data_IF_008885583662
#
_entry.id   IF_008885583662
#
_cell.length_a   1.000
_cell.length_b   1.000
_cell.length_c   1.000
_cell.angle_alpha   90.00
_cell.angle_beta   90.00
_cell.angle_gamma   90.00
#
_symmetry.space_group_name_H-M   'P 1'
#
loop_
_entity.id
_entity.type
_entity.pdbx_description
1 polymer ?
#
# COMPACT_ATOMS: atom_id res chain seq x y z
N UNK A 1 -18.81 41.15 5.02
CA UNK A 1 -20.07 40.13 4.56
C UNK A 1 -19.57 39.04 4.59
N UNK A 2 -19.84 38.34 5.81
CA UNK A 2 -19.68 37.06 5.95
C UNK A 2 -20.43 35.72 4.97
N UNK A 3 -19.75 35.95 3.85
CA UNK A 3 -20.36 35.19 2.78
C UNK A 3 -21.11 33.97 3.14
N UNK A 4 -21.92 33.05 1.78
CA UNK A 4 -22.53 31.66 1.80
C UNK A 4 -22.95 31.19 3.48
N UNK A 5 -24.17 30.76 2.87
CA UNK A 5 -24.76 29.92 4.00
C UNK A 5 -24.16 28.87 4.26
N UNK A 6 -23.23 28.18 2.97
CA UNK A 6 -22.69 26.72 3.34
C UNK A 6 -21.54 26.48 4.89
N UNK A 7 -21.62 25.94 5.22
CA UNK A 7 -20.54 25.66 6.61
C UNK A 7 -19.44 25.42 5.80
N UNK A 8 -18.58 26.34 6.53
CA UNK A 8 -17.12 26.51 5.65
C UNK A 8 -16.01 26.08 6.99
N UNK A 9 -15.07 25.19 6.91
CA UNK A 9 -14.25 25.03 7.97
C UNK A 9 -13.62 25.46 7.89
N UNK A 10 -12.73 26.26 8.82
CA UNK A 10 -11.81 26.68 9.04
C UNK A 10 -10.82 26.04 8.96
N UNK A 11 -9.58 26.56 9.16
CA UNK A 11 -8.24 25.98 8.81
C UNK A 11 -7.62 24.72 9.60
N UNK A 12 -8.60 24.11 10.61
CA UNK A 12 -8.75 23.29 11.79
C UNK A 12 -8.11 22.06 11.19
N UNK A 13 -6.70 21.16 11.60
CA UNK A 13 -7.21 19.65 10.97
C UNK A 13 -8.10 18.66 12.09
N UNK A 14 -9.16 18.43 11.02
CA UNK A 14 -10.21 17.63 11.15
C UNK A 14 -9.97 15.94 11.71
N UNK A 15 -10.13 16.07 13.21
CA UNK A 15 -9.65 15.34 14.13
C UNK A 15 -11.28 15.01 14.45
N UNK A 16 -11.37 13.13 15.21
CA UNK A 16 -11.80 12.93 16.02
C UNK A 16 -11.36 13.22 17.33
N UNK A 17 -12.19 13.26 18.53
CA UNK A 17 -12.07 14.41 19.42
C UNK A 17 -11.59 13.28 20.26
N UNK A 18 -11.01 12.51 20.67
CA UNK A 18 -10.86 11.19 21.33
C UNK A 18 -11.18 12.09 23.01
N UNK A 19 -10.10 13.07 23.70
CA UNK A 19 -10.26 13.48 24.68
C UNK A 19 -10.51 15.29 24.56
N UNK A 20 -11.34 15.58 25.96
CA UNK A 20 -11.16 16.90 25.57
C UNK A 20 -10.42 17.69 26.67
N UNK A 21 -8.94 17.88 26.50
CA UNK A 21 -8.04 18.68 27.33
C UNK A 21 -7.93 20.26 27.12
N UNK A 22 -7.70 20.90 28.36
CA UNK A 22 -7.81 22.36 28.27
C UNK A 22 -6.05 22.85 27.81
N UNK A 23 -5.79 23.05 26.60
CA UNK A 23 -4.55 23.75 26.56
C UNK A 23 -4.25 25.14 26.85
N UNK A 24 -3.26 25.17 27.79
CA UNK A 24 -3.09 26.45 28.37
C UNK A 24 -1.65 26.77 27.76
N UNK A 25 -0.26 26.11 27.76
CA UNK A 25 0.91 25.91 27.82
C UNK A 25 0.85 24.60 27.32
N UNK A 26 0.83 24.37 26.10
CA UNK A 26 0.94 23.43 25.31
C UNK A 26 2.74 22.54 25.32
N UNK A 27 4.06 23.39 25.40
CA UNK A 27 5.19 22.90 25.76
C UNK A 27 5.53 22.72 27.23
N UNK A 28 4.81 22.57 28.07
CA UNK A 28 5.16 22.77 29.81
C UNK A 28 4.22 21.26 29.94
N UNK A 29 2.90 21.50 29.05
CA UNK A 29 2.20 19.97 29.18
C UNK A 29 2.59 18.80 28.74
N UNK A 30 3.54 18.88 27.19
CA UNK A 30 4.10 18.03 26.68
C UNK A 30 5.20 17.61 27.45
N UNK A 31 6.08 18.18 28.53
CA UNK A 31 7.18 17.90 28.90
C UNK A 31 6.78 16.75 30.46
N UNK A 32 5.36 17.52 30.90
CA UNK A 32 5.21 17.13 32.51
C UNK A 32 4.21 15.52 31.88
N UNK A 33 3.78 15.76 30.54
CA UNK A 33 3.07 13.91 30.12
C UNK A 33 4.13 13.03 29.70
N UNK A 34 5.53 13.65 29.22
CA UNK A 34 6.85 13.37 28.76
C UNK A 34 7.20 12.44 29.89
N UNK A 35 7.42 12.63 31.19
CA UNK A 35 8.00 12.53 32.25
C UNK A 35 7.08 11.82 33.05
N UNK A 36 5.72 11.87 33.07
CA UNK A 36 5.02 10.85 33.44
C UNK A 36 5.19 9.11 33.02
N UNK A 37 4.94 9.13 31.74
CA UNK A 37 4.65 8.36 30.81
C UNK A 37 6.50 7.33 31.14
N UNK A 38 7.36 8.34 30.91
CA UNK A 38 8.71 8.02 31.68
C UNK A 38 8.65 7.51 32.84
N UNK A 39 8.00 7.82 33.95
CA UNK A 39 8.00 7.69 35.47
C UNK A 39 7.07 6.36 35.43
N UNK A 40 6.36 6.00 35.22
CA UNK A 40 5.09 5.14 35.45
C UNK A 40 5.44 3.92 34.49
N UNK A 41 5.95 3.95 33.67
CA UNK A 41 6.09 2.81 32.67
C UNK A 41 7.31 1.59 32.37
N UNK A 42 7.75 1.50 33.72
CA UNK A 42 9.22 0.91 33.26
C UNK A 42 9.01 -0.57 34.12
N UNK A 43 8.54 -1.29 34.44
CA UNK A 43 7.92 -2.82 34.33
C UNK A 43 6.24 -3.12 34.09
N UNK A 44 5.75 -2.21 34.29
CA UNK A 44 4.22 -2.52 33.92
C UNK A 44 3.57 -1.56 33.18
N UNK A 45 3.14 -1.60 32.08
CA UNK A 45 2.31 -0.44 31.92
C UNK A 45 1.40 -0.15 32.55
N UNK A 46 1.32 2.00 32.90
CA UNK A 46 0.49 2.02 34.21
C UNK A 46 -0.92 2.50 33.32
N UNK A 47 -2.03 2.44 33.96
CA UNK A 47 -3.55 2.06 33.54
C UNK A 47 -4.11 3.60 32.32
N UNK A 48 -3.22 4.66 33.05
CA UNK A 48 -3.34 5.87 32.30
C UNK A 48 -2.25 5.80 31.36
N UNK A 49 -1.48 4.82 30.90
CA UNK A 49 -0.32 5.00 29.83
C UNK A 49 -1.16 6.10 28.61
N UNK A 50 -2.20 4.82 27.92
CA UNK A 50 -2.64 5.28 26.77
C UNK A 50 -3.52 6.40 26.67
N UNK A 51 -4.20 6.83 27.02
CA UNK A 51 -4.41 7.97 27.77
C UNK A 51 -3.68 9.62 27.62
N UNK A 52 -2.36 9.34 28.45
CA UNK A 52 -1.41 10.05 28.65
C UNK A 52 -0.75 10.35 27.32
N UNK A 53 -0.41 8.79 26.45
CA UNK A 53 0.09 8.68 25.06
C UNK A 53 -0.77 9.19 23.70
N UNK A 54 -1.82 9.26 23.70
CA UNK A 54 -2.61 10.31 22.99
C UNK A 54 -2.46 11.68 23.31
N UNK A 55 -2.31 11.96 24.32
CA UNK A 55 -2.55 13.59 24.94
C UNK A 55 -1.02 13.85 24.38
N UNK A 56 -0.05 13.30 24.74
CA UNK A 56 1.42 13.36 23.70
C UNK A 56 1.47 13.39 22.46
N UNK A 57 0.51 13.24 21.90
CA UNK A 57 0.35 13.01 20.41
C UNK A 57 -0.93 14.53 20.19
N UNK A 58 -1.65 14.54 21.14
CA UNK A 58 -2.45 15.80 20.81
C UNK A 58 -2.05 17.34 21.39
N UNK A 59 -1.02 17.38 21.97
CA UNK A 59 -0.61 18.89 22.08
C UNK A 59 0.68 19.05 21.30
N UNK A 60 1.42 18.71 20.68
CA UNK A 60 2.03 18.66 19.28
C UNK A 60 1.32 19.45 18.05
N UNK A 61 0.34 18.99 18.14
CA UNK A 61 -0.77 19.25 16.86
C UNK A 61 -0.85 20.99 16.61
N UNK A 62 -1.05 21.33 17.69
CA UNK A 62 -1.22 23.07 18.30
C UNK A 62 0.05 23.39 18.62
N UNK A 63 1.33 23.12 18.81
CA UNK A 63 2.19 23.36 18.73
C UNK A 63 3.28 23.64 17.45
N UNK A 64 3.70 24.70 17.68
CA UNK A 64 5.08 25.04 16.23
C UNK A 64 6.38 24.33 16.22
N UNK A 65 7.01 24.33 14.93
CA UNK A 65 8.29 22.89 15.17
C UNK A 65 9.15 23.95 15.87
N UNK A 66 8.95 25.32 16.09
CA UNK A 66 10.16 25.69 17.24
C UNK A 66 10.03 25.17 18.69
N UNK A 67 8.95 25.16 19.20
CA UNK A 67 8.70 24.27 20.08
C UNK A 67 8.79 22.50 20.44
N UNK A 68 8.54 22.30 18.99
CA UNK A 68 8.55 20.51 18.96
C UNK A 68 10.33 20.06 19.22
N UNK A 69 10.65 21.20 19.00
CA UNK A 69 12.77 20.92 18.16
C UNK A 69 13.25 21.56 19.64
N UNK A 70 12.84 22.48 20.60
CA UNK A 70 13.09 22.93 21.90
C UNK A 70 13.02 21.35 22.63
N UNK A 71 12.11 20.89 22.64
CA UNK A 71 11.57 20.09 23.38
C UNK A 71 12.61 18.48 22.77
N UNK A 72 12.40 18.63 21.68
CA UNK A 72 13.61 17.70 21.39
C UNK A 72 14.93 17.45 21.91
N UNK A 73 15.37 18.66 21.92
CA UNK A 73 16.87 19.25 21.86
C UNK A 73 17.12 19.20 23.42
N UNK A 74 16.10 19.26 24.41
CA UNK A 74 16.15 19.13 25.86
C UNK A 74 16.33 17.25 26.06
N UNK A 75 15.70 16.57 25.49
CA UNK A 75 15.05 15.02 25.27
C UNK A 75 16.23 13.79 24.71
N UNK A 76 16.37 14.42 23.60
CA UNK A 76 16.94 13.64 22.30
C UNK A 76 18.13 12.84 23.01
N UNK A 77 19.00 13.00 24.16
CA UNK A 77 20.35 12.61 24.24
C UNK A 77 19.88 11.38 26.31
N UNK A 78 18.35 11.27 26.02
CA UNK A 78 17.79 10.75 27.20
C UNK A 78 17.38 9.55 26.27
N UNK A 79 17.85 8.29 26.57
CA UNK A 79 16.99 7.35 25.62
C UNK A 79 15.72 6.79 25.54
N UNK A 80 15.17 6.71 26.88
CA UNK A 80 13.77 6.47 27.18
C UNK A 80 12.86 7.55 26.89
N UNK A 81 13.24 8.80 27.27
CA UNK A 81 12.34 10.40 26.60
C UNK A 81 12.17 10.45 25.19
N UNK A 82 13.87 9.90 24.67
CA UNK A 82 13.95 10.07 22.97
C UNK A 82 13.05 8.90 22.55
N UNK A 83 13.00 7.78 22.94
CA UNK A 83 12.06 6.67 22.29
C UNK A 83 10.78 6.65 22.47
N UNK A 84 10.05 7.58 23.45
CA UNK A 84 8.23 7.87 23.88
C UNK A 84 8.59 9.45 22.92
N UNK A 85 9.30 10.15 22.19
CA UNK A 85 9.16 11.20 21.32
C UNK A 85 9.14 10.57 19.97
N UNK A 86 9.90 9.60 19.70
CA UNK A 86 9.56 9.14 18.51
C UNK A 86 8.59 8.55 18.18
N UNK A 87 7.94 7.73 19.33
CA UNK A 87 6.97 6.76 18.84
C UNK A 87 5.35 7.45 18.97
N UNK A 88 5.81 8.94 20.06
CA UNK A 88 5.04 9.85 19.82
C UNK A 88 4.35 11.01 18.68
N UNK A 89 5.47 11.19 18.14
CA UNK A 89 6.14 12.67 16.92
C UNK A 89 5.02 11.75 15.87
N UNK A 90 5.18 10.71 15.22
CA UNK A 90 5.04 10.28 13.91
C UNK A 90 3.39 10.50 13.52
N UNK A 91 3.17 10.26 14.70
CA UNK A 91 1.40 10.29 14.79
C UNK A 91 0.75 11.62 14.99
N UNK A 92 1.36 12.50 15.20
CA UNK A 92 0.86 14.07 15.02
C UNK A 92 -0.16 14.15 13.86
N UNK A 93 0.38 13.39 12.66
CA UNK A 93 0.05 13.71 11.43
C UNK A 93 -0.21 15.10 10.73
N UNK A 94 1.12 16.43 11.03
CA UNK A 94 1.00 17.42 10.44
C UNK A 94 1.84 17.53 9.76
N UNK A 95 2.28 18.18 8.80
CA UNK A 95 3.15 18.38 7.58
C UNK A 95 4.68 18.61 8.48
N UNK A 96 4.38 19.81 9.67
CA UNK A 96 5.63 19.99 10.77
C UNK A 96 6.17 18.67 11.09
N UNK A 97 5.40 17.17 11.15
CA UNK A 97 6.42 16.17 11.72
C UNK A 97 7.27 16.13 10.76
N UNK A 98 6.92 15.52 9.56
CA UNK A 98 7.48 15.02 7.94
C UNK A 98 8.38 15.89 8.00
N UNK A 99 8.41 17.21 7.87
CA UNK A 99 9.55 18.06 8.34
C UNK A 99 10.71 17.94 8.63
N UNK A 100 10.37 17.76 10.37
CA UNK A 100 11.09 17.64 12.00
C UNK A 100 11.71 16.31 11.26
N UNK A 101 11.14 14.98 10.92
CA UNK A 101 11.77 14.22 10.97
C UNK A 101 12.80 14.17 9.91
N UNK A 102 12.61 14.43 8.64
CA UNK A 102 13.23 14.55 8.06
C UNK A 102 14.65 15.76 7.55
N UNK A 103 14.51 17.09 8.98
CA UNK A 103 15.59 17.66 9.23
C UNK A 103 16.52 16.77 9.97
N UNK A 104 16.22 16.13 11.02
CA UNK A 104 17.00 15.47 11.61
C UNK A 104 17.38 14.70 11.39
N UNK A 105 17.34 13.71 10.46
CA UNK A 105 17.56 12.55 10.02
C UNK A 105 18.79 13.34 8.77
N UNK A 106 18.36 14.14 8.52
CA UNK A 106 19.71 15.09 7.64
C UNK A 106 21.01 15.51 7.70
N UNK A 107 20.41 16.12 9.41
CA UNK A 107 21.20 16.51 10.45
C UNK A 107 22.05 15.30 11.29
N UNK A 108 21.53 13.80 10.83
CA UNK A 108 22.48 13.09 11.51
C UNK A 108 22.10 12.82 12.98
N UNK A 109 20.97 13.69 13.39
CA UNK A 109 20.23 13.29 15.46
C UNK A 109 19.39 12.22 14.79
N UNK A 110 19.08 11.25 13.94
CA UNK A 110 18.55 9.95 14.06
C UNK A 110 19.04 8.82 13.29
N UNK A 111 19.34 7.77 14.20
CA UNK A 111 20.00 6.85 13.04
C UNK A 111 19.24 5.84 12.00
N UNK A 112 19.76 5.05 10.95
CA UNK A 112 18.51 4.84 10.16
C UNK A 112 17.16 4.09 10.09
N UNK A 113 17.61 3.16 11.82
CA UNK A 113 16.07 2.18 12.40
C UNK A 113 15.49 3.30 12.80
N UNK A 114 15.43 4.32 13.48
CA UNK A 114 14.41 5.57 14.28
C UNK A 114 14.56 6.23 13.16
N UNK A 115 14.90 6.37 12.32
CA UNK A 115 14.69 7.44 10.94
C UNK A 115 13.40 6.74 10.06
N UNK A 116 13.30 5.44 9.26
CA UNK A 116 12.42 4.39 8.77
C UNK A 116 11.15 4.27 9.85
N UNK A 117 11.26 3.98 11.27
CA UNK A 117 10.39 3.88 12.31
C UNK A 117 9.43 5.04 11.87
N UNK A 118 9.99 5.92 12.34
CA UNK A 118 8.85 7.47 12.53
C UNK A 118 8.49 8.07 11.13
N UNK A 119 9.36 7.53 9.89
CA UNK A 119 8.72 8.28 8.77
C UNK A 119 7.87 7.26 7.75
N UNK A 120 7.76 5.92 7.97
CA UNK A 120 6.40 5.68 8.34
C UNK A 120 5.65 5.47 8.31
N UNK A 121 5.66 5.87 9.81
CA UNK A 121 4.23 5.93 10.66
C UNK A 121 3.85 7.69 10.26
N UNK A 122 4.97 8.33 10.26
CA UNK A 122 4.22 9.68 9.55
C UNK A 122 3.62 9.80 8.59
N UNK A 123 4.20 9.33 7.48
CA UNK A 123 3.78 9.15 5.78
C UNK A 123 2.19 8.69 6.05
N UNK A 124 1.91 7.49 7.13
CA UNK A 124 0.66 7.18 7.12
C UNK A 124 -0.13 8.02 7.55
N UNK A 125 0.19 8.50 8.61
CA UNK A 125 -0.45 9.78 9.23
C UNK A 125 -1.28 11.15 8.84
N UNK A 126 -0.13 11.77 8.21
CA UNK A 126 0.21 12.73 7.77
C UNK A 126 -1.11 13.30 7.06
N UNK A 127 -2.14 14.44 6.39
CA UNK A 127 -2.55 14.61 5.17
C UNK A 127 -1.84 14.38 4.03
N UNK A 128 -2.44 13.85 2.75
CA UNK A 128 -1.85 13.60 1.63
C UNK A 128 -2.32 15.37 0.97
N UNK A 129 -1.64 15.94 0.91
CA UNK A 129 -1.67 17.40 0.50
C UNK A 129 -0.83 17.46 -0.63
N UNK A 130 -0.68 18.73 -1.10
CA UNK A 130 0.33 19.22 -2.44
C UNK A 130 1.48 19.34 -1.79
N UNK A 131 1.90 20.10 -0.74
CA UNK A 131 2.45 20.13 0.86
C UNK A 131 3.56 19.14 0.91
N UNK A 132 2.57 17.99 1.35
CA UNK A 132 3.60 16.73 2.17
C UNK A 132 4.29 15.85 1.06
N UNK A 133 3.34 15.85 -0.09
CA UNK A 133 3.70 14.80 -1.28
C UNK A 133 5.32 15.72 -2.21
N UNK A 134 5.17 17.13 -1.73
CA UNK A 134 6.44 18.04 -2.33
C UNK A 134 7.38 17.57 -1.23
N UNK A 135 7.57 17.55 -0.13
CA UNK A 135 8.15 17.37 0.65
C UNK A 135 8.76 15.84 0.79
N UNK A 136 7.40 14.83 0.43
CA UNK A 136 7.85 13.57 0.28
C UNK A 136 9.03 13.28 -0.87
N UNK A 137 8.42 13.91 -1.97
CA UNK A 137 9.40 13.81 -2.82
C UNK A 137 10.70 14.30 -3.27
N UNK A 138 10.87 15.65 -2.90
CA UNK A 138 12.36 16.10 -2.12
C UNK A 138 13.07 15.05 -1.46
N UNK A 139 12.30 14.20 -0.51
CA UNK A 139 13.11 13.35 0.25
C UNK A 139 13.44 12.16 -0.75
N UNK A 140 12.66 11.84 -1.15
CA UNK A 140 12.59 10.64 -2.09
C UNK A 140 13.80 10.82 -3.12
N UNK A 141 14.68 12.24 -3.45
CA UNK A 141 15.24 12.36 -4.56
C UNK A 141 16.61 12.88 -3.95
N UNK A 142 16.61 13.11 -2.70
CA UNK A 142 17.82 13.46 -2.03
C UNK A 142 19.18 12.48 -1.93
N UNK A 143 20.22 13.03 -2.32
CA UNK A 143 21.57 12.49 -2.79
C UNK A 143 21.80 11.52 -1.29
N UNK A 144 21.29 12.07 -0.25
CA UNK A 144 21.49 11.57 1.15
C UNK A 144 20.68 10.01 1.26
N UNK A 145 19.43 9.82 0.31
CA UNK A 145 18.38 9.15 0.69
C UNK A 145 18.70 8.49 0.04
N UNK A 146 18.94 8.62 -1.91
CA UNK A 146 19.16 7.76 -3.08
C UNK A 146 20.97 6.81 -2.74
N UNK A 147 21.68 6.99 -2.58
CA UNK A 147 23.01 5.85 -1.55
C UNK A 147 22.60 5.53 -1.07
N UNK A 148 21.44 5.01 -0.10
CA UNK A 148 20.92 3.76 0.51
C UNK A 148 19.92 3.58 0.07
N UNK A 149 19.85 2.36 -0.76
CA UNK A 149 19.18 1.51 -1.30
C UNK A 149 17.68 1.17 -0.92
N UNK A 150 17.66 0.21 1.04
CA UNK A 150 16.51 0.15 1.53
C UNK A 150 15.55 1.26 2.02
N UNK A 151 16.56 2.52 1.75
CA UNK A 151 15.75 3.73 2.13
C UNK A 151 15.15 4.04 1.47
N UNK A 152 15.64 4.46 -0.04
CA UNK A 152 14.96 5.10 -1.01
C UNK A 152 14.08 4.25 -1.73
N UNK A 153 14.15 2.50 -0.99
CA UNK A 153 12.58 1.87 -1.68
C UNK A 153 11.58 2.30 -0.65
N UNK A 154 11.93 2.31 0.90
CA UNK A 154 10.70 2.95 1.83
C UNK A 154 10.17 4.26 1.83
N UNK A 155 10.90 5.21 0.79
CA UNK A 155 10.74 6.94 0.77
C UNK A 155 9.53 6.71 -0.37
N UNK A 156 10.39 5.78 -1.43
CA UNK A 156 10.06 6.12 -2.77
C UNK A 156 8.11 5.61 -3.22
N UNK A 157 8.28 4.46 -1.87
CA UNK A 157 6.83 3.34 -1.32
C UNK A 157 5.98 4.44 -0.94
N UNK A 158 6.99 5.24 0.02
CA UNK A 158 5.80 6.15 0.69
C UNK A 158 4.91 7.17 -0.27
N UNK A 159 5.73 7.80 -1.04
CA UNK A 159 5.84 8.88 -2.17
C UNK A 159 4.14 8.30 -2.67
N UNK A 160 4.14 6.97 -3.47
CA UNK A 160 3.31 5.93 -4.35
C UNK A 160 1.97 6.18 -3.66
N UNK A 161 1.94 5.58 -2.09
CA UNK A 161 0.99 5.63 -1.01
C UNK A 161 0.02 7.01 -1.09
N UNK A 162 1.39 8.18 -0.62
CA UNK A 162 0.56 9.58 -0.62
C UNK A 162 -0.03 9.97 -1.93
N UNK A 163 0.49 9.99 -3.18
CA UNK A 163 -0.41 10.24 -4.12
C UNK A 163 -1.65 9.47 -4.24
N UNK A 164 -2.07 8.25 -3.86
CA UNK A 164 -3.23 7.32 -4.10
C UNK A 164 -4.27 7.68 -3.07
N UNK A 165 -3.27 8.11 -1.61
CA UNK A 165 -4.14 8.81 -0.47
C UNK A 165 -4.45 10.06 -0.99
N UNK A 166 -3.85 11.14 -1.75
CA UNK A 166 -4.36 12.42 -2.01
C UNK A 166 -5.19 12.16 -3.21
N UNK A 167 -5.54 11.17 -4.25
CA UNK A 167 -6.87 11.17 -5.48
C UNK A 167 -7.62 10.00 -4.96
N UNK A 168 -7.11 9.79 -3.75
CA UNK A 168 -8.65 9.37 -3.12
C UNK A 168 -9.42 11.00 -2.67
N UNK A 169 -8.96 11.61 -2.20
CA UNK A 169 -9.38 12.82 -1.51
C UNK A 169 -9.64 13.83 -2.56
N UNK A 170 -9.12 13.81 -3.33
CA UNK A 170 -9.29 14.91 -4.31
C UNK A 170 -9.88 13.94 -6.13
N UNK A 171 -10.91 14.22 -6.19
CA UNK A 171 -11.66 13.89 -7.84
C UNK A 171 -11.32 13.82 -8.92
N UNK A 172 -10.46 15.07 -8.82
CA UNK A 172 -9.79 15.70 -10.12
C UNK A 172 -8.07 15.37 -9.96
N UNK A 173 -7.60 14.32 -9.44
CA UNK A 173 -6.47 14.18 -9.49
C UNK A 173 -5.54 14.18 -10.82
N UNK A 174 -4.91 15.52 -10.82
CA UNK A 174 -3.93 15.16 -12.33
C UNK A 174 -2.86 14.11 -12.45
N UNK A 175 -2.73 13.88 -13.45
CA UNK A 175 -1.70 12.98 -13.96
C UNK A 175 -0.45 13.60 -13.98
N UNK A 176 -0.02 14.64 -13.72
CA UNK A 176 1.06 15.34 -13.77
C UNK A 176 2.08 14.81 -12.29
N UNK A 177 1.38 14.20 -11.38
CA UNK A 177 1.97 14.30 -10.14
C UNK A 177 2.93 12.82 -10.16
N UNK A 178 2.41 12.04 -11.29
CA UNK A 178 3.16 10.37 -11.63
C UNK A 178 4.53 10.88 -12.28
N UNK A 179 4.48 12.06 -13.00
CA UNK A 179 5.47 12.47 -13.87
C UNK A 179 7.15 12.17 -13.67
N UNK A 180 7.28 12.32 -12.42
CA UNK A 180 8.43 12.10 -11.77
C UNK A 180 8.54 10.09 -11.83
N UNK A 181 7.71 10.13 -11.64
CA UNK A 181 7.71 8.42 -11.28
C UNK A 181 7.69 7.36 -12.91
N UNK A 182 7.19 8.24 -13.82
CA UNK A 182 7.17 8.20 -15.20
C UNK A 182 8.04 7.97 -15.76
N UNK A 183 9.19 8.95 -15.55
CA UNK A 183 10.62 9.73 -16.18
C UNK A 183 11.45 8.61 -15.68
N UNK A 184 11.53 8.40 -14.30
CA UNK A 184 12.16 7.30 -13.51
C UNK A 184 12.18 6.20 -14.02
N UNK A 185 10.73 5.41 -14.37
CA UNK A 185 10.41 3.88 -14.96
C UNK A 185 10.88 4.17 -16.27
N UNK A 186 10.99 5.10 -17.45
CA UNK A 186 11.45 5.07 -18.84
C UNK A 186 12.80 5.11 -18.78
N UNK A 187 13.46 5.99 -18.26
CA UNK A 187 14.82 5.79 -17.94
C UNK A 187 15.43 4.39 -17.53
N UNK A 188 15.39 4.03 -16.30
CA UNK A 188 14.91 3.09 -16.02
C UNK A 188 14.91 1.81 -16.81
N UNK A 189 13.97 1.89 -17.72
CA UNK A 189 14.17 1.12 -18.77
C UNK A 189 14.72 1.45 -19.75
N UNK A 190 15.46 2.22 -20.85
CA UNK A 190 16.49 2.29 -21.41
C UNK A 190 17.32 2.36 -20.84
N UNK A 191 18.04 2.41 -19.60
CA UNK A 191 19.39 1.78 -19.23
C UNK A 191 19.26 0.69 -18.88
N UNK A 192 18.26 -0.61 -18.65
CA UNK A 192 18.04 -1.49 -18.31
C UNK A 192 18.36 -1.98 -16.89
N UNK A 193 18.19 -0.68 -16.26
CA UNK A 193 18.16 -0.86 -14.40
C UNK A 193 17.25 -1.53 -13.37
N UNK A 194 17.61 -3.02 -13.82
CA UNK A 194 16.40 -3.99 -13.05
C UNK A 194 15.84 -3.49 -11.93
N UNK A 195 16.86 -3.29 -10.58
CA UNK A 195 16.36 -2.47 -9.50
C UNK A 195 15.50 -1.67 -9.71
N UNK A 196 15.58 -0.19 -10.26
CA UNK A 196 15.39 0.50 -10.77
C UNK A 196 13.54 0.82 -11.27
N UNK A 197 13.89 -0.14 -12.56
CA UNK A 197 12.45 -0.65 -12.95
C UNK A 197 11.45 -1.34 -12.00
N UNK A 198 12.04 -2.06 -11.37
CA UNK A 198 11.45 -3.05 -10.10
C UNK A 198 10.45 -1.69 -9.16
N UNK A 199 11.12 -0.77 -8.83
CA UNK A 199 11.11 -0.03 -7.67
C UNK A 199 9.82 0.77 -7.76
N UNK A 200 9.66 1.34 -9.45
CA UNK A 200 9.13 2.20 -10.09
C UNK A 200 7.85 1.83 -10.38
N UNK A 201 8.11 0.24 -10.87
CA UNK A 201 6.77 -0.44 -10.56
C UNK A 201 6.11 -0.56 -9.66
N UNK A 202 6.34 -0.42 -8.54
CA UNK A 202 5.74 -1.45 -6.89
C UNK A 202 5.26 0.53 -6.38
N UNK A 203 6.23 1.60 -6.89
CA UNK A 203 5.82 3.27 -6.41
C UNK A 203 4.42 3.27 -7.13
N UNK A 204 4.25 3.18 -8.92
CA UNK A 204 3.24 3.14 -9.10
C UNK A 204 2.51 2.50 -9.08
N UNK A 205 2.09 1.05 -8.62
CA UNK A 205 1.36 0.15 -8.40
C UNK A 205 0.83 0.83 -6.62
N UNK A 206 1.12 1.70 -5.76
CA UNK A 206 1.12 2.17 -4.92
C UNK A 206 -0.10 3.30 -5.29
N UNK A 207 0.63 3.94 -6.27
CA UNK A 207 0.11 5.09 -6.48
C UNK A 207 -1.58 4.75 -7.34
N UNK A 208 -1.62 3.22 -7.61
CA UNK A 208 -2.82 2.97 -8.04
C UNK A 208 -3.57 4.17 -9.08
N UNK A 209 -2.96 5.18 -9.43
CA UNK A 209 -3.88 6.14 -10.98
C UNK A 209 -3.98 5.78 -12.17
N UNK A 210 -5.23 6.00 -12.46
CA UNK A 210 -4.96 4.97 -14.44
C UNK A 210 -4.30 5.52 -15.70
N UNK A 211 -3.74 6.94 -14.99
CA UNK A 211 -3.00 7.37 -15.86
C UNK A 211 -1.12 6.51 -15.71
N UNK A 212 -1.16 5.68 -14.96
CA UNK A 212 0.19 4.93 -15.44
C UNK A 212 -0.35 3.05 -16.07
N UNK A 213 -1.42 3.38 -16.26
CA UNK A 213 -1.75 2.15 -17.34
C UNK A 213 -0.77 1.74 -18.20
N UNK A 214 -0.90 2.49 -19.45
CA UNK A 214 -0.04 2.98 -20.24
C UNK A 214 1.55 2.59 -20.21
N UNK A 215 2.14 3.74 -19.22
CA UNK A 215 3.70 3.34 -18.80
C UNK A 215 3.82 1.77 -18.10
N UNK A 216 2.72 1.19 -17.36
CA UNK A 216 2.81 -0.29 -17.03
C UNK A 216 3.05 -1.60 -18.32
N UNK A 217 1.96 -0.97 -18.97
CA UNK A 217 1.70 -1.87 -20.08
C UNK A 217 2.88 -2.41 -21.14
N UNK A 218 3.75 -1.34 -21.27
CA UNK A 218 4.84 -1.12 -21.85
C UNK A 218 5.71 -1.96 -21.20
N UNK A 219 5.85 -2.51 -19.85
CA UNK A 219 6.45 -3.23 -19.24
C UNK A 219 6.18 -4.79 -18.87
N UNK A 220 4.95 -4.86 -19.52
CA UNK A 220 4.28 -6.06 -19.34
C UNK A 220 4.51 -6.97 -20.18
N UNK A 221 4.71 -8.36 -19.86
CA UNK A 221 5.57 -9.58 -21.16
C UNK A 221 4.50 -9.98 -21.96
N UNK A 222 4.66 -9.92 -23.23
CA UNK A 222 3.55 -10.75 -24.34
C UNK A 222 2.89 -9.83 -25.03
N UNK A 223 2.74 -8.30 -24.68
CA UNK A 223 2.21 -6.95 -25.31
C UNK A 223 3.57 -6.52 -26.23
N UNK A 224 4.53 -6.53 -25.80
CA UNK A 224 5.88 -6.58 -26.77
C UNK A 224 6.96 -7.65 -26.69
N UNK A 225 7.54 -7.97 -27.85
CA UNK A 225 9.21 -8.83 -27.40
C UNK A 225 9.91 -8.18 -26.73
N UNK A 226 10.29 -6.75 -26.49
CA UNK A 226 11.52 -6.14 -25.55
C UNK A 226 11.04 -6.42 -24.05
N UNK A 227 9.46 -6.54 -23.86
CA UNK A 227 9.08 -6.65 -22.53
C UNK A 227 9.08 -8.15 -22.15
N UNK A 228 9.05 -9.44 -22.94
CA UNK A 228 9.40 -10.62 -22.70
C UNK A 228 10.71 -10.98 -22.63
N UNK A 229 11.92 -10.21 -22.72
CA UNK A 229 13.16 -10.10 -22.76
C UNK A 229 13.66 -9.68 -21.02
N UNK A 230 12.71 -9.11 -20.36
CA UNK A 230 12.63 -8.47 -18.62
C UNK A 230 12.57 -9.96 -17.98
N UNK A 231 13.80 -9.72 -16.64
CA UNK A 231 13.34 -10.87 -15.80
C UNK A 231 12.05 -10.97 -15.25
N UNK A 232 12.06 -12.53 -15.11
CA UNK A 232 10.54 -12.94 -14.41
C UNK A 232 9.79 -11.97 -13.71
N UNK A 233 10.81 -11.42 -12.33
CA UNK A 233 10.50 -10.40 -11.19
C UNK A 233 9.92 -8.88 -11.77
N UNK A 234 10.17 -8.65 -12.82
CA UNK A 234 10.04 -7.50 -13.37
C UNK A 234 8.84 -7.75 -14.02
N UNK A 235 8.44 -8.70 -14.78
CA UNK A 235 7.02 -9.43 -15.75
C UNK A 235 5.82 -9.28 -14.20
N UNK A 236 6.01 -9.95 -13.35
CA UNK A 236 5.46 -9.82 -12.04
C UNK A 236 5.15 -8.58 -11.41
N UNK A 237 6.09 -8.12 -11.01
CA UNK A 237 5.87 -6.63 -10.53
C UNK A 237 4.97 -5.65 -10.94
N UNK A 238 5.26 -5.82 -12.69
CA UNK A 238 4.30 -4.96 -13.65
C UNK A 238 2.68 -5.01 -14.01
N UNK A 239 2.62 -6.48 -13.32
CA UNK A 239 1.37 -7.48 -13.20
C UNK A 239 0.88 -6.79 -12.23
N UNK A 240 1.52 -7.08 -11.01
CA UNK A 240 1.20 -6.61 -9.11
C UNK A 240 0.83 -5.29 -9.12
N UNK A 241 1.25 -4.18 -10.10
CA UNK A 241 1.00 -2.70 -10.28
C UNK A 241 -0.65 -2.24 -10.99
N UNK A 242 -0.63 -3.41 -11.49
CA UNK A 242 -1.79 -3.30 -12.22
C UNK A 242 -3.30 -3.09 -10.86
N UNK A 243 -2.90 -4.19 -9.69
CA UNK A 243 -4.00 -4.47 -8.66
C UNK A 243 -4.80 -3.01 -8.18
N UNK A 244 -4.14 -2.02 -8.03
CA UNK A 244 -4.50 -0.64 -7.57
C UNK A 244 -5.38 -0.38 -8.09
N UNK A 245 -5.07 -0.09 -9.49
CA UNK A 245 -5.56 0.20 -10.64
C UNK A 245 -6.89 -0.71 -11.07
N UNK A 246 -6.81 -2.03 -11.10
CA UNK A 246 -8.20 -3.01 -11.28
C UNK A 246 -9.02 -3.08 -9.96
N UNK A 247 -8.85 -2.40 -9.34
CA UNK A 247 -10.30 -1.75 -7.96
C UNK A 247 -10.82 -0.50 -8.55
N UNK A 248 -9.77 0.73 -9.19
CA UNK A 248 -10.63 1.75 -9.97
C UNK A 248 -11.59 1.39 -10.45
N UNK A 249 -10.51 0.99 -12.08
CA UNK A 249 -11.15 0.77 -13.18
C UNK A 249 -10.76 -0.01 -13.82
N UNK A 250 -11.67 -0.87 -13.70
CA UNK A 250 -12.19 -2.65 -13.36
C UNK A 250 -11.87 -3.16 -14.95
N UNK A 251 -12.70 -2.28 -15.80
CA UNK A 251 -12.58 -2.31 -17.25
C UNK A 251 -11.51 -2.41 -17.88
N UNK A 252 -10.52 -1.47 -17.46
CA UNK A 252 -9.39 -1.26 -18.22
C UNK A 252 -8.67 -2.58 -18.17
N UNK A 253 -8.42 -2.89 -16.97
CA UNK A 253 -7.59 -4.12 -16.45
C UNK A 253 -7.74 -5.40 -16.94
N UNK A 254 -9.38 -5.84 -16.71
CA UNK A 254 -9.65 -6.95 -17.21
C UNK A 254 -9.41 -7.50 -18.26
N UNK A 255 -9.54 -6.91 -19.82
CA UNK A 255 -9.11 -7.41 -20.63
C UNK A 255 -6.94 -8.07 -20.62
N UNK A 256 -6.40 -6.72 -20.30
CA UNK A 256 -4.95 -6.79 -19.93
C UNK A 256 -4.72 -8.26 -19.27
N UNK A 257 -5.73 -8.20 -18.18
CA UNK A 257 -5.15 -9.35 -17.39
C UNK A 257 -5.33 -10.90 -17.60
N UNK A 258 -6.59 -11.20 -18.49
CA UNK A 258 -7.51 -12.36 -18.73
C UNK A 258 -6.23 -12.81 -20.44
N UNK A 259 -5.96 -11.45 -21.18
CA UNK A 259 -4.91 -11.85 -22.50
C UNK A 259 -3.61 -12.51 -21.57
N UNK A 260 -2.92 -12.18 -19.96
CA UNK A 260 -2.25 -12.84 -19.42
C UNK A 260 -2.23 -14.53 -19.05
N UNK A 261 -3.58 -14.39 -18.56
CA UNK A 261 -3.77 -15.50 -18.10
C UNK A 261 -3.31 -16.60 -19.10
N UNK A 262 -3.80 -16.28 -20.67
CA UNK A 262 -4.59 -17.06 -21.75
C UNK A 262 -3.13 -17.67 -22.49
N UNK A 263 -2.36 -16.32 -22.52
CA UNK A 263 -1.10 -16.66 -23.57
C UNK A 263 -0.12 -17.48 -23.08
N UNK A 264 -0.37 -18.69 -23.63
CA UNK A 264 1.13 -19.84 -22.78
C UNK A 264 2.23 -20.00 -23.20
N UNK A 265 2.49 -18.53 -23.98
CA UNK A 265 4.00 -18.80 -24.30
C UNK A 265 4.56 -18.12 -23.07
N UNK A 266 3.51 -17.50 -21.91
CA UNK A 266 3.99 -17.05 -21.05
C UNK A 266 4.53 -17.99 -19.57
N UNK A 267 5.54 -17.35 -18.56
CA UNK A 267 5.59 -18.50 -17.85
C UNK A 267 4.68 -18.60 -16.80
N UNK A 268 4.59 -19.85 -16.15
CA UNK A 268 3.37 -20.14 -15.76
C UNK A 268 2.80 -19.01 -14.20
N UNK A 269 4.16 -18.53 -13.23
CA UNK A 269 4.30 -18.11 -12.66
C UNK A 269 3.21 -16.29 -12.57
N UNK A 270 3.98 -15.92 -14.01
CA UNK A 270 3.23 -14.54 -14.55
C UNK A 270 1.45 -15.01 -14.90
N UNK A 271 1.19 -16.18 -15.96
CA UNK A 271 -0.31 -16.27 -15.62
C UNK A 271 -1.02 -16.47 -13.88
N UNK A 272 -0.24 -17.26 -13.36
CA UNK A 272 -1.18 -17.46 -12.24
C UNK A 272 -1.30 -15.83 -11.40
N UNK A 273 -0.48 -14.85 -11.73
CA UNK A 273 -0.29 -13.67 -11.10
C UNK A 273 -1.33 -12.77 -11.80
N UNK A 274 -1.33 -12.82 -13.24
CA UNK A 274 -2.32 -12.41 -13.57
C UNK A 274 -3.82 -12.79 -13.01
N UNK A 275 -3.82 -13.99 -13.04
CA UNK A 275 -5.67 -14.57 -12.78
C UNK A 275 -5.46 -13.63 -11.32
N UNK A 276 -4.64 -13.66 -10.50
CA UNK A 276 -5.10 -13.18 -9.14
C UNK A 276 -5.49 -11.38 -9.33
N UNK A 277 -4.81 -10.61 -10.19
CA UNK A 277 -5.29 -9.31 -10.52
C UNK A 277 -6.28 -9.44 -11.34
N UNK A 278 -6.98 -10.18 -12.27
CA UNK A 278 -8.45 -10.47 -12.84
C UNK A 278 -9.08 -10.73 -11.72
N UNK A 279 -9.40 -11.63 -10.86
CA UNK A 279 -9.94 -11.66 -9.57
C UNK A 279 -10.39 -10.47 -8.87
N UNK A 280 -9.18 -9.52 -8.47
CA UNK A 280 -9.40 -8.70 -7.56
C UNK A 280 -10.21 -7.43 -8.46
N UNK A 281 -10.29 -7.48 -9.90
CA UNK A 281 -10.97 -6.54 -10.36
C UNK A 281 -12.64 -7.19 -10.75
N UNK A 282 -12.79 -7.88 -10.17
CA UNK A 282 -14.26 -8.68 -9.81
C UNK A 282 -14.64 -8.93 -11.27
N UNK A 283 -14.24 -10.00 -12.09
CA UNK A 283 -14.82 -9.96 -13.09
C UNK A 283 -16.10 -10.79 -13.63
N UNK A 284 -17.15 -10.51 -14.32
CA UNK A 284 -18.51 -10.78 -14.70
C UNK A 284 -18.10 -12.39 -15.36
N UNK A 285 -19.68 -13.03 -15.00
CA UNK A 285 -20.54 -14.41 -14.93
C UNK A 285 -19.56 -15.08 -16.20
N UNK A 286 -19.80 -13.99 -17.43
CA UNK A 286 -19.11 -14.41 -18.97
C UNK A 286 -17.78 -14.48 -18.92
N UNK A 287 -16.74 -12.94 -18.39
CA UNK A 287 -15.57 -13.96 -18.24
C UNK A 287 -15.10 -14.40 -17.47
N UNK A 288 -15.55 -15.13 -16.38
CA UNK A 288 -15.09 -15.85 -15.42
C UNK A 288 -15.77 -17.31 -16.56
N UNK A 289 -16.67 -17.78 -17.06
CA UNK A 289 -16.79 -18.53 -17.66
C UNK A 289 -16.43 -19.04 -18.74
N UNK A 290 -15.50 -18.08 -19.70
CA UNK A 290 -14.62 -17.81 -20.48
C UNK A 290 -13.13 -18.89 -20.57
N UNK A 291 -13.06 -18.00 -18.98
CA UNK A 291 -11.52 -18.86 -18.32
C UNK A 291 -11.79 -20.01 -18.45
N UNK A 292 -12.76 -20.02 -17.62
CA UNK A 292 -13.01 -21.64 -17.40
C UNK A 292 -13.29 -22.80 -18.80
N UNK A 293 -13.69 -22.22 -19.61
CA UNK A 293 -13.61 -22.77 -20.82
C UNK A 293 -12.41 -22.71 -21.59
N UNK A 294 -11.59 -21.92 -21.15
CA UNK A 294 -9.62 -21.88 -21.92
C UNK A 294 -9.06 -23.00 -21.24
N UNK A 295 -9.44 -22.87 -19.39
CA UNK A 295 -8.70 -23.70 -18.94
C UNK A 295 -8.69 -25.02 -19.35
N UNK A 296 -9.92 -25.97 -20.29
CA UNK A 296 -10.30 -27.02 -20.24
C UNK A 296 -8.96 -27.46 -21.14
N UNK A 297 -8.27 -26.56 -22.18
CA UNK A 297 -7.49 -26.91 -23.35
C UNK A 297 -5.97 -26.47 -23.11
N UNK A 298 -5.94 -26.01 -21.60
CA UNK A 298 -4.58 -26.07 -20.75
C UNK A 298 -3.49 -26.96 -20.78
N UNK A 299 -2.29 -27.07 -20.45
CA UNK A 299 -1.80 -27.92 -20.31
C UNK A 299 -0.58 -27.44 -19.37
N UNK A 300 -0.19 -26.55 -18.85
CA UNK A 300 0.55 -26.37 -17.63
C UNK A 300 -0.72 -26.63 -16.49
N UNK A 301 -0.20 -28.06 -15.90
CA UNK A 301 -0.85 -28.43 -14.82
C UNK A 301 -0.94 -27.26 -13.03
N UNK A 302 0.21 -26.34 -12.83
CA UNK A 302 0.25 -25.47 -12.53
C UNK A 302 -0.86 -24.17 -12.34
N UNK A 303 -1.02 -23.82 -13.61
CA UNK A 303 -1.37 -22.77 -13.79
C UNK A 303 -3.28 -23.20 -13.97
N UNK A 304 -3.32 -24.66 -14.41
CA UNK A 304 -4.94 -25.12 -14.02
C UNK A 304 -5.36 -25.42 -12.69
N UNK A 305 -4.73 -26.01 -11.55
CA UNK A 305 -4.75 -26.20 -10.19
C UNK A 305 -4.63 -24.57 -9.77
N UNK A 306 -3.98 -23.87 -10.07
CA UNK A 306 -4.15 -22.53 -9.36
C UNK A 306 -5.48 -21.94 -9.50
N UNK A 307 -5.77 -21.85 -11.03
CA UNK A 307 -7.18 -20.96 -10.98
C UNK A 307 -8.39 -21.86 -10.84
N UNK A 308 -8.44 -22.95 -10.95
CA UNK A 308 -9.67 -24.01 -10.71
C UNK A 308 -9.50 -23.85 -8.49
N UNK A 309 -8.18 -23.80 -7.96
CA UNK A 309 -8.26 -23.74 -6.36
C UNK A 309 -9.23 -22.49 -6.26
N UNK A 310 -8.51 -21.31 -7.20
CA UNK A 310 -8.84 -19.80 -6.96
C UNK A 310 -10.65 -19.86 -7.00
N UNK A 311 -11.18 -20.52 -8.04
CA UNK A 311 -12.50 -20.40 -8.31
C UNK A 311 -12.97 -21.02 -7.91
N UNK A 312 -12.66 -22.12 -6.76
CA UNK A 312 -13.81 -22.93 -5.93
C UNK A 312 -13.45 -22.48 -4.84
N UNK A 313 -12.56 -21.65 -4.09
CA UNK A 313 -12.24 -20.53 -3.04
C UNK A 313 -13.23 -19.53 -2.95
N UNK A 314 -13.34 -18.88 -4.42
CA UNK A 314 -14.29 -17.88 -4.35
C UNK A 314 -16.15 -18.11 -4.45
N UNK A 315 -16.26 -19.61 -4.68
CA UNK A 315 -17.81 -19.52 -4.40
C UNK A 315 -18.16 -19.75 -3.40
N UNK A 316 -17.22 -20.35 -1.95
CA UNK A 316 -17.98 -19.99 -0.45
C UNK A 316 -17.68 -18.58 -0.13
N UNK A 317 -17.18 -17.44 -0.92
CA UNK A 317 -17.21 -16.09 0.48
C UNK A 317 -18.82 -15.63 0.53
N UNK A 318 -18.50 -15.13 1.42
CA UNK A 318 -20.01 -14.28 1.82
C UNK A 318 -19.96 -13.14 1.99
N UNK A 319 -18.57 -12.30 1.68
CA UNK A 319 -18.52 -10.97 2.02
C UNK A 319 -19.76 -10.29 0.66
N UNK A 320 -20.32 -9.20 1.46
CA UNK A 320 -21.12 -8.66 0.44
C UNK A 320 -20.26 -8.07 -0.93
N UNK A 321 -19.50 -7.20 -0.62
CA UNK A 321 -18.59 -6.86 -1.68
C UNK A 321 -18.11 -7.95 -2.78
N UNK A 322 -18.27 -8.81 -2.71
CA UNK A 322 -17.39 -10.32 -3.51
C UNK A 322 -18.92 -10.93 -4.16
N UNK A 323 -20.40 -10.54 -3.72
CA UNK A 323 -21.47 -11.45 -3.83
C UNK A 323 -21.61 -11.80 -5.54
N UNK A 324 -21.29 -11.15 -6.63
CA UNK A 324 -21.30 -11.23 -7.86
C UNK A 324 -20.07 -11.97 -8.40
N UNK A 325 -19.03 -11.76 -7.73
CA UNK A 325 -17.61 -12.77 -8.12
C UNK A 325 -17.97 -14.50 -7.77
N UNK A 326 -18.74 -14.47 -6.18
CA UNK A 326 -19.37 -15.39 -5.90
C UNK A 326 -19.84 -16.30 -6.62
N UNK A 327 -20.93 -15.60 -7.49
CA UNK A 327 -22.03 -15.88 -7.93
C UNK A 327 -21.37 -16.67 -9.42
N UNK A 328 -20.26 -15.63 -9.83
CA UNK A 328 -19.67 -15.60 -11.00
C UNK A 328 -18.93 -16.99 -10.78
N UNK A 329 -18.28 -17.30 -9.85
CA UNK A 329 -17.54 -18.23 -9.20
C UNK A 329 -18.25 -20.10 -9.85
N UNK A 330 -19.35 -19.75 -8.49
CA UNK A 330 -20.61 -20.75 -8.70
C UNK A 330 -21.03 -21.44 -9.96
N UNK A 331 -20.53 -20.59 -10.98
CA UNK A 331 -20.99 -20.99 -12.79
C UNK A 331 -20.01 -21.42 -13.14
N UNK A 332 -19.45 -20.77 -12.91
CA UNK A 332 -17.58 -21.29 -13.50
C UNK A 332 -17.10 -22.77 -13.00
N UNK A 333 -17.26 -22.89 -12.08
CA UNK A 333 -16.72 -24.04 -11.34
C UNK A 333 -17.64 -25.35 -12.22
N UNK A 334 -18.75 -25.13 -12.68
CA UNK A 334 -19.28 -26.00 -12.83
C UNK A 334 -18.93 -26.56 -14.48
N UNK A 335 -18.21 -25.75 -14.94
CA UNK A 335 -17.82 -26.00 -16.34
C UNK A 335 -16.51 -26.60 -16.17
N UNK A 336 -15.80 -26.97 -15.27
CA UNK A 336 -14.50 -27.46 -14.91
C UNK A 336 -14.79 -28.55 -14.94
N UNK A 337 -13.31 -29.98 -14.75
CA UNK A 337 -13.47 -31.32 -13.72
C UNK A 337 -13.25 -30.86 -12.76
N UNK A 338 -14.19 -31.99 -11.81
CA UNK A 338 -14.04 -32.12 -10.46
C UNK A 338 -12.94 -33.14 -10.10
N UNK A 339 -11.96 -33.45 -11.14
CA UNK A 339 -10.70 -34.01 -10.85
C UNK A 339 -9.85 -33.07 -10.63
N UNK A 340 -9.95 -31.77 -10.71
CA UNK A 340 -8.41 -30.58 -10.13
C UNK A 340 -8.50 -30.45 -8.88
N UNK A 341 -10.22 -30.55 -7.87
CA UNK A 341 -9.80 -31.04 -7.01
C UNK A 341 -8.82 -31.69 -5.87
N UNK A 342 -8.54 -33.20 -6.80
CA UNK A 342 -7.19 -34.43 -6.34
C UNK A 342 -6.19 -33.93 -6.30
N UNK A 343 -5.75 -32.54 -7.14
CA UNK A 343 -4.54 -32.51 -7.36
C UNK A 343 -3.70 -31.96 -5.86
N UNK A 344 -2.32 -32.26 -5.72
CA UNK A 344 -1.93 -32.28 -4.00
C UNK A 344 -1.53 -30.86 -3.81
N UNK A 345 -0.81 -30.27 -2.88
CA UNK A 345 0.02 -29.02 -2.56
C UNK A 345 1.23 -29.12 -3.32
N UNK A 346 1.43 -29.80 -3.99
CA UNK A 346 2.66 -30.24 -5.23
C UNK A 346 2.57 -29.10 -6.55
N UNK A 347 1.24 -29.19 -7.18
CA UNK A 347 0.57 -27.88 -7.69
C UNK A 347 0.38 -26.22 -7.30
N UNK A 348 0.82 -25.45 -8.15
CA UNK A 348 0.49 -24.17 -7.72
C UNK A 348 -1.00 -24.07 -6.98
N UNK A 349 -1.62 -23.16 -5.90
CA UNK A 349 -2.88 -22.94 -5.33
C UNK A 349 -3.39 -21.71 -5.10
N UNK A 350 -4.46 -21.29 -4.85
CA UNK A 350 -5.54 -20.18 -4.41
C UNK A 350 -6.16 -20.27 -3.47
N UNK A 351 -5.88 -19.58 -2.03
CA UNK A 351 -7.04 -19.88 -1.21
C UNK A 351 -7.50 -18.65 -0.60
N UNK A 352 -8.94 -18.17 -0.20
CA UNK A 352 -9.91 -17.03 -0.23
C UNK A 352 -10.75 -17.78 1.08
N UNK A 353 -10.30 -16.95 2.04
CA UNK A 353 -11.35 -17.83 3.27
C UNK A 353 -12.04 -15.85 3.60
N UNK A 354 -13.43 -15.89 4.05
CA UNK A 354 -13.72 -14.94 4.74
C UNK A 354 -14.47 -15.22 5.60
N UNK A 355 -15.26 -13.81 6.30
CA UNK A 355 -16.27 -14.09 7.96
C UNK A 355 -16.99 -12.76 7.47
N UNK A 356 -18.27 -12.69 7.74
CA UNK A 356 -19.11 -11.60 7.79
C UNK A 356 -19.76 -11.42 8.74
N UNK A 357 -20.18 -10.79 9.62
CA UNK A 357 -20.61 -10.65 10.81
C UNK A 357 -22.22 -9.81 10.27
N UNK A 358 -23.58 -10.03 9.84
CA UNK A 358 -24.25 -8.98 9.45
C UNK A 358 -24.56 -8.06 10.37
N UNK A 359 -25.23 -8.52 11.72
CA UNK A 359 -25.39 -7.44 12.62
C UNK A 359 -24.72 -6.23 12.42
N UNK A 360 -22.96 -6.39 12.51
CA UNK A 360 -22.24 -5.20 12.53
C UNK A 360 -22.20 -4.82 11.56
N UNK A 361 -22.15 -5.44 10.36
CA UNK A 361 -21.84 -5.21 9.02
C UNK A 361 -20.31 -4.59 9.00
N UNK A 362 -19.48 -6.11 9.87
CA UNK A 362 -17.89 -6.33 10.02
C UNK A 362 -17.61 -7.10 9.50
N UNK A 363 -16.74 -7.29 8.58
CA UNK A 363 -16.31 -8.91 8.20
C UNK A 363 -14.53 -8.49 8.15
N UNK A 364 -14.31 -9.79 7.78
CA UNK A 364 -12.45 -9.81 7.60
C UNK A 364 -12.21 -10.79 6.56
N UNK A 365 -11.42 -10.74 5.67
CA UNK A 365 -11.05 -11.70 4.21
C UNK A 365 -9.62 -12.14 4.51
N UNK A 366 -9.33 -13.29 4.11
CA UNK A 366 -7.80 -13.73 3.88
C UNK A 366 -7.49 -14.69 2.46
N UNK A 367 -6.62 -14.46 2.24
CA UNK A 367 -5.95 -15.01 0.94
C UNK A 367 -4.85 -15.66 1.30
N UNK A 368 -4.48 -16.59 0.34
CA UNK A 368 -2.82 -17.16 0.40
C UNK A 368 -2.61 -17.96 -1.10
N UNK A 369 -1.64 -17.41 -1.52
CA UNK A 369 -1.07 -17.87 -3.21
C UNK A 369 -0.05 -18.77 -2.97
N UNK A 370 -0.42 -20.19 -3.61
CA UNK A 370 0.97 -20.85 -3.08
C UNK A 370 1.44 -21.19 -4.81
N UNK A 371 2.41 -20.55 -5.18
CA UNK A 371 2.95 -20.50 -6.87
C UNK A 371 4.15 -21.36 -6.61
N UNK A 372 3.95 -22.45 -7.28
CA UNK A 372 4.80 -23.71 -7.53
C UNK A 372 5.59 -23.78 -8.71
N UNK A 373 6.90 -23.99 -8.62
CA UNK A 373 7.54 -24.61 -9.85
C UNK A 373 7.97 -26.50 -10.03
N UNK A 374 8.12 -27.12 -10.53
CA UNK A 374 8.46 -28.30 -11.07
C UNK A 374 10.03 -28.47 -10.38
N UNK A 375 10.57 -27.58 -9.85
CA UNK A 375 12.04 -27.82 -9.34
C UNK A 375 11.56 -27.33 -7.87
N UNK A 376 10.51 -26.69 -7.51
CA UNK A 376 10.57 -26.03 -6.10
C UNK A 376 9.10 -26.81 -4.94
N UNK A 377 9.20 -27.22 -4.42
CA UNK A 377 8.32 -27.77 -3.04
C UNK A 377 8.68 -26.82 -1.67
N UNK A 378 7.66 -25.63 -1.66
CA UNK A 378 7.60 -24.61 -0.37
C UNK A 378 6.43 -25.03 0.66
#
# INVERSE_FOLDING_TARGET
>A
IRGSLKYEFATEILQTPIHLMKISDAPAQIIEILKHLVANNVDMVHEDAPLKFVQLIQLPRVSTLENIEAIWAQFKNEPVHRRWLLDALPSVGTPVIVKFIKEKFLAGELTLPEFIQALVVALQMVTADLETMQLTASLAMHEKISTIPALREVVMLGYGSMIARHCVAVPTCSSELLKPIHDIAAEATSKNDIPEITLALKVLGNAGHPASLKPIMKLLPGLRTAATSLPLRVQVDAILALRNIAKKEPKLVQPVALQLVLDRALHPEVRMVACIVLFEAKPSVALVSSLAGALKTETNMHVVSFAYSHIKSLTRITAPDMAAVAGAANVAIKLMSRKLDRLSYRFSRALQLDFYHTSLMVGAAGSAYMINDAATII
#
